data_IF_073725860295
#
_entry.id   IF_073725860295
#
_cell.length_a   1.000
_cell.length_b   1.000
_cell.length_c   1.000
_cell.angle_alpha   90.00
_cell.angle_beta   90.00
_cell.angle_gamma   90.00
#
_symmetry.space_group_name_H-M   'P 1'
#
loop_
_entity.id
_entity.type
_entity.pdbx_description
1 polymer ?
#
# COMPACT_ATOMS: atom_id res chain seq x y z
N UNK A 1 -3.05 -12.01 -28.83
CA UNK A 1 -2.27 -11.87 -27.48
C UNK A 1 -1.94 -10.80 -27.08
N UNK A 2 -2.22 -10.31 -25.70
CA UNK A 2 -1.58 -8.95 -25.05
C UNK A 2 0.27 -9.23 -25.39
N UNK A 3 0.84 -8.46 -25.76
CA UNK A 3 2.12 -7.97 -25.70
C UNK A 3 2.27 -6.59 -25.06
N UNK A 4 3.08 -6.28 -24.39
CA UNK A 4 3.52 -5.05 -23.53
C UNK A 4 4.78 -4.46 -24.67
N UNK A 5 5.77 -4.88 -24.73
CA UNK A 5 7.16 -4.60 -25.05
C UNK A 5 8.08 -3.50 -24.13
N UNK A 6 7.08 -2.72 -23.92
CA UNK A 6 7.68 -1.61 -23.02
C UNK A 6 6.65 -2.00 -21.63
N UNK A 7 7.82 -2.45 -20.51
CA UNK A 7 7.81 -2.45 -18.66
C UNK A 7 6.47 -1.41 -18.27
N UNK A 8 6.13 -0.24 -19.15
CA UNK A 8 6.26 1.12 -18.35
C UNK A 8 4.22 1.18 -18.24
N UNK A 9 3.87 0.30 -19.53
CA UNK A 9 2.68 -0.57 -19.78
C UNK A 9 1.72 -1.80 -19.33
N UNK A 10 2.49 -2.52 -18.38
CA UNK A 10 1.83 -2.90 -17.57
C UNK A 10 1.90 -2.89 -16.33
N UNK A 11 0.62 -3.04 -15.37
CA UNK A 11 0.90 -2.44 -14.05
C UNK A 11 0.91 -3.84 -13.45
N UNK A 12 0.80 -4.98 -13.71
CA UNK A 12 1.39 -6.23 -12.77
C UNK A 12 0.37 -7.09 -11.73
N UNK A 13 -1.23 -6.56 -12.69
CA UNK A 13 -2.50 -6.86 -11.80
C UNK A 13 -3.16 -8.28 -12.30
N UNK A 14 -2.40 -9.08 -13.37
CA UNK A 14 -2.98 -10.47 -13.63
C UNK A 14 -4.47 -10.37 -14.11
N UNK A 15 -4.75 -9.38 -14.36
CA UNK A 15 -6.71 -9.22 -15.06
C UNK A 15 -6.27 -9.94 -16.62
N UNK A 16 -5.41 -10.02 -17.34
CA UNK A 16 -5.03 -10.47 -18.62
C UNK A 16 -4.91 -11.93 -18.55
N UNK A 17 -4.30 -12.60 -17.74
CA UNK A 17 -3.80 -13.83 -17.31
C UNK A 17 -5.61 -14.27 -16.67
N UNK A 18 -5.77 -14.14 -15.70
CA UNK A 18 -7.20 -14.71 -15.57
C UNK A 18 -8.24 -14.26 -16.36
N UNK A 19 -8.33 -13.83 -17.07
CA UNK A 19 -9.14 -13.31 -18.22
C UNK A 19 -9.38 -14.05 -19.10
N UNK A 20 -7.90 -14.82 -19.59
CA UNK A 20 -7.09 -16.18 -20.54
C UNK A 20 -8.14 -17.16 -20.70
N UNK A 21 -9.02 -17.74 -21.55
CA UNK A 21 -9.95 -18.64 -21.41
C UNK A 21 -9.09 -20.26 -22.29
N UNK A 22 -7.73 -19.56 -22.45
CA UNK A 22 -6.84 -21.22 -22.78
C UNK A 22 -5.44 -20.56 -22.59
N UNK A 23 -5.49 -20.24 -21.32
CA UNK A 23 -4.18 -20.06 -20.19
C UNK A 23 -3.18 -20.11 -21.18
N UNK A 24 -3.24 -18.93 -22.13
CA UNK A 24 -1.55 -18.66 -22.99
C UNK A 24 -1.03 -17.24 -22.33
N UNK A 25 -1.51 -16.92 -21.09
CA UNK A 25 -0.68 -15.90 -20.26
C UNK A 25 -0.25 -16.85 -19.09
N UNK A 26 0.63 -16.23 -18.41
CA UNK A 26 1.32 -16.75 -16.85
C UNK A 26 2.32 -14.96 -16.78
N UNK A 27 2.11 -15.06 -15.12
CA UNK A 27 2.92 -13.85 -14.53
C UNK A 27 4.41 -14.37 -14.02
N UNK A 28 5.31 -13.35 -14.66
CA UNK A 28 6.55 -14.46 -14.49
C UNK A 28 6.98 -12.84 -13.87
N UNK A 29 8.07 -13.01 -13.06
CA UNK A 29 9.18 -11.60 -12.31
C UNK A 29 9.83 -11.25 -13.15
N UNK A 30 10.57 -10.46 -13.55
CA UNK A 30 11.78 -10.15 -14.25
C UNK A 30 12.97 -9.57 -13.11
N UNK A 31 14.19 -9.43 -13.94
CA UNK A 31 15.51 -9.06 -13.07
C UNK A 31 15.22 -8.11 -11.46
N UNK A 32 13.76 -7.10 -11.90
CA UNK A 32 13.87 -6.30 -10.35
C UNK A 32 12.54 -6.99 -9.45
N UNK A 33 12.46 -8.02 -10.03
CA UNK A 33 11.38 -9.14 -9.31
C UNK A 33 10.00 -8.68 -9.66
N UNK A 34 9.55 -7.29 -10.78
CA UNK A 34 7.63 -7.32 -10.82
C UNK A 34 7.39 -7.93 -11.90
N UNK A 35 6.14 -8.52 -11.68
CA UNK A 35 5.74 -9.65 -12.12
C UNK A 35 4.66 -9.07 -13.68
N UNK A 36 5.21 -9.48 -14.74
CA UNK A 36 4.70 -9.54 -15.89
C UNK A 36 3.97 -10.64 -16.25
N UNK A 37 2.88 -10.54 -17.74
CA UNK A 37 2.42 -11.33 -17.97
C UNK A 37 3.34 -11.77 -19.09
N UNK A 38 3.65 -12.89 -19.46
CA UNK A 38 4.59 -13.48 -20.89
C UNK A 38 3.75 -14.65 -21.41
N UNK A 39 4.01 -15.06 -22.52
CA UNK A 39 3.07 -15.83 -23.05
C UNK A 39 3.22 -17.15 -23.06
N UNK A 40 2.73 -18.38 -22.18
CA UNK A 40 3.06 -19.12 -21.51
C UNK A 40 2.70 -20.22 -22.69
N UNK A 41 1.38 -20.34 -23.77
CA UNK A 41 1.22 -21.35 -24.39
C UNK A 41 0.62 -20.62 -25.55
N UNK A 42 0.86 -19.97 -26.62
CA UNK A 42 0.95 -19.18 -27.55
C UNK A 42 -0.22 -19.48 -28.97
N UNK A 43 0.19 -20.70 -28.71
CA UNK A 43 0.15 -21.51 -29.66
C UNK A 43 -1.71 -22.18 -29.71
N UNK A 44 -2.21 -22.07 -28.68
CA UNK A 44 -3.48 -21.90 -27.90
C UNK A 44 -4.41 -20.84 -28.05
N UNK A 45 -3.69 -19.89 -28.28
CA UNK A 45 -4.31 -18.73 -28.42
C UNK A 45 -5.89 -18.26 -29.45
N UNK A 46 -7.11 -18.48 -29.10
CA UNK A 46 -8.17 -18.22 -30.12
C UNK A 46 -8.64 -16.83 -30.20
N UNK A 47 -7.25 -16.22 -30.44
CA UNK A 47 -7.55 -14.73 -30.74
C UNK A 47 -8.81 -13.58 -30.06
N UNK A 48 -9.29 -14.14 -29.19
CA UNK A 48 -10.49 -13.57 -28.49
C UNK A 48 -10.44 -12.03 -28.24
N UNK A 49 -8.94 -11.64 -27.73
CA UNK A 49 -8.92 -10.00 -27.31
C UNK A 49 -9.28 -10.30 -25.82
N UNK A 50 -10.06 -11.11 -25.43
CA UNK A 50 -10.16 -10.41 -23.80
C UNK A 50 -8.83 -9.98 -22.92
N UNK A 51 -7.96 -10.56 -23.19
CA UNK A 51 -6.45 -9.85 -22.30
C UNK A 51 -6.45 -8.34 -22.66
N UNK A 52 -6.83 -7.95 -23.94
CA UNK A 52 -6.56 -6.24 -24.01
C UNK A 52 -7.64 -5.60 -23.29
N UNK A 53 -8.80 -6.13 -23.74
CA UNK A 53 -10.26 -5.47 -23.01
C UNK A 53 -10.24 -5.49 -21.43
N UNK A 54 -9.76 -6.71 -20.95
CA UNK A 54 -9.96 -6.02 -19.11
C UNK A 54 -8.00 -5.92 -18.90
N UNK A 55 -7.20 -4.80 -19.61
CA UNK A 55 -6.16 -4.36 -19.48
C UNK A 55 -6.75 -3.13 -19.07
N UNK A 56 -6.38 -2.40 -17.38
CA UNK A 56 -6.36 -0.98 -17.13
C UNK A 56 -5.07 -0.48 -18.05
N UNK A 57 -3.95 -0.73 -18.45
CA UNK A 57 -3.42 0.13 -18.93
C UNK A 57 -3.41 0.61 -20.28
N UNK A 58 -4.35 -0.18 -21.24
CA UNK A 58 -5.26 0.03 -22.36
C UNK A 58 -6.50 0.16 -22.56
N UNK A 59 -6.85 0.51 -21.63
CA UNK A 59 -8.67 0.93 -21.37
C UNK A 59 -8.89 1.58 -19.66
N UNK A 60 -8.46 2.95 -19.93
CA UNK A 60 -8.56 3.67 -18.53
C UNK A 60 -9.51 4.38 -18.90
N UNK A 61 -10.08 4.59 -17.55
CA UNK A 61 -11.72 5.53 -18.11
C UNK A 61 -11.10 6.58 -17.01
N UNK A 62 -11.96 7.72 -17.04
CA UNK A 62 -12.33 8.62 -16.12
C UNK A 62 -13.50 8.38 -15.51
N UNK A 63 -13.16 9.50 -14.01
CA UNK A 63 -14.17 9.48 -13.14
C UNK A 63 -14.51 10.14 -12.46
N UNK A 64 -15.61 10.74 -11.78
CA UNK A 64 -15.80 12.02 -10.80
C UNK A 64 -14.66 11.83 -9.51
N UNK A 65 -14.14 12.87 -9.46
CA UNK A 65 -13.32 12.67 -8.58
C UNK A 65 -14.73 13.08 -7.00
N UNK A 66 -13.69 12.64 -5.81
CA UNK A 66 -14.81 12.48 -4.51
C UNK A 66 -15.04 13.72 -4.53
N UNK A 67 -16.15 14.35 -3.78
CA UNK A 67 -16.14 15.40 -3.22
C UNK A 67 -15.32 16.02 -1.87
N UNK A 68 -16.09 15.04 -1.33
CA UNK A 68 -15.03 14.86 0.20
C UNK A 68 -14.31 14.46 0.60
N UNK A 69 -13.44 14.70 1.79
CA UNK A 69 -12.29 13.38 2.59
C UNK A 69 -13.06 13.20 4.01
N UNK A 70 -12.89 11.96 4.37
CA UNK A 70 -13.68 12.32 5.91
C UNK A 70 -12.25 11.70 7.01
N UNK A 71 -11.83 12.55 7.54
CA UNK A 71 -11.05 12.03 8.90
C UNK A 71 -11.94 11.07 9.72
N UNK A 72 -10.64 9.55 9.82
CA UNK A 72 -11.63 8.90 10.56
C UNK A 72 -10.93 8.25 11.36
N UNK A 73 -11.71 7.40 12.51
CA UNK A 73 -10.65 6.47 13.64
C UNK A 73 -11.60 5.61 14.19
N UNK A 74 -11.66 4.06 13.31
CA UNK A 74 -12.44 3.34 14.28
C UNK A 74 -12.73 3.39 15.36
N UNK A 75 -13.98 3.04 16.24
CA UNK A 75 -13.85 3.18 17.19
C UNK A 75 -13.79 1.91 18.27
N UNK A 76 -13.31 0.98 17.33
CA UNK A 76 -12.51 -0.56 18.04
C UNK A 76 -11.10 -0.13 18.17
N UNK A 77 -10.80 -0.12 19.59
CA UNK A 77 -9.58 0.44 19.87
C UNK A 77 -8.92 -0.93 19.91
N UNK A 78 -9.18 -1.77 20.09
CA UNK A 78 -8.53 -3.33 20.30
C UNK A 78 -7.63 -3.44 18.59
N UNK A 79 -8.92 -3.23 17.93
CA UNK A 79 -8.56 -3.14 16.54
C UNK A 79 -7.44 -2.48 16.03
N UNK A 80 -7.71 -1.42 16.11
CA UNK A 80 -7.35 0.31 15.63
C UNK A 80 -5.19 0.30 16.32
N UNK A 81 -4.91 -0.39 17.19
CA UNK A 81 -3.70 -0.88 17.90
C UNK A 81 -2.85 -1.66 16.69
N UNK A 82 -3.64 -2.06 16.05
CA UNK A 82 -3.27 -2.88 14.79
C UNK A 82 -3.29 -2.50 13.14
N UNK A 83 -3.81 -1.70 13.06
CA UNK A 83 -4.22 -1.04 11.81
C UNK A 83 -2.79 -0.18 11.50
N UNK A 84 -2.96 0.37 10.11
CA UNK A 84 -1.86 1.25 10.09
C UNK A 84 -2.01 2.77 10.01
N UNK A 85 -3.31 3.29 10.21
CA UNK A 85 -3.79 4.31 10.33
C UNK A 85 -5.18 4.67 11.31
N UNK A 86 -5.98 5.39 10.66
CA UNK A 86 -6.62 5.36 11.27
C UNK A 86 -7.87 4.47 11.30
N UNK A 87 -7.67 3.15 10.55
CA UNK A 87 -8.75 1.62 10.69
C UNK A 87 -9.75 1.93 10.01
N UNK A 88 -9.74 2.90 9.18
CA UNK A 88 -11.06 2.71 7.86
C UNK A 88 -11.17 1.95 7.02
N UNK A 89 -9.97 0.72 6.29
CA UNK A 89 -10.13 -0.42 5.90
C UNK A 89 -10.81 -1.36 7.05
N UNK A 90 -10.63 -1.19 8.18
CA UNK A 90 -11.06 -2.45 9.10
C UNK A 90 -12.17 -2.12 9.49
N UNK A 91 -12.90 -1.20 9.47
CA UNK A 91 -14.39 -0.82 9.52
C UNK A 91 -15.05 -1.04 8.44
N UNK A 92 -14.73 -1.18 7.58
CA UNK A 92 -15.28 -1.64 5.74
C UNK A 92 -15.20 -3.14 5.88
N UNK A 93 -14.06 -3.44 6.13
CA UNK A 93 -14.29 -5.04 6.00
C UNK A 93 -15.08 -5.54 6.84
N UNK A 94 -15.38 -5.36 8.38
CA UNK A 94 -16.06 -6.09 9.30
C UNK A 94 -17.27 -5.82 8.89
N UNK A 95 -17.94 -4.98 8.55
CA UNK A 95 -19.01 -4.92 7.74
C UNK A 95 -19.31 -5.57 6.81
N UNK A 96 -18.53 -5.58 5.34
CA UNK A 96 -18.68 -6.78 4.65
C UNK A 96 -18.71 -8.46 5.29
N UNK A 97 -17.79 -8.88 6.35
CA UNK A 97 -17.66 -9.78 7.35
C UNK A 97 -19.07 -10.20 7.99
N UNK A 98 -19.91 -9.36 8.85
CA UNK A 98 -21.14 -9.08 9.63
C UNK A 98 -21.90 -8.92 8.88
N UNK A 99 -21.98 -9.03 7.41
CA UNK A 99 -23.69 -8.96 6.80
C UNK A 99 -24.13 -9.97 6.99
N UNK A 100 -25.47 -10.01 6.78
CA UNK A 100 -26.23 -10.85 6.22
C UNK A 100 -25.71 -12.51 5.35
N UNK A 101 -25.97 -13.30 6.44
CA UNK A 101 -25.57 -14.71 4.99
C UNK A 101 -23.85 -14.91 4.94
N UNK A 102 -22.93 -13.70 6.07
CA UNK A 102 -21.71 -13.44 6.04
C UNK A 102 -21.08 -13.11 4.58
N UNK A 103 -20.34 -12.22 4.80
CA UNK A 103 -19.24 -11.98 3.42
C UNK A 103 -18.07 -12.38 3.15
N UNK A 104 -17.37 -12.20 2.58
CA UNK A 104 -15.89 -12.01 2.12
C UNK A 104 -14.98 -11.01 1.73
N UNK A 105 -14.11 -10.63 2.41
CA UNK A 105 -13.24 -9.92 2.21
C UNK A 105 -11.57 -10.36 1.78
N UNK A 106 -11.29 -9.43 0.65
CA UNK A 106 -10.07 -9.48 -0.22
C UNK A 106 -9.54 -8.56 0.21
N UNK A 107 -8.10 -9.21 0.09
CA UNK A 107 -6.89 -8.31 1.30
C UNK A 107 -5.46 -8.43 0.69
N UNK A 108 -4.63 -7.73 0.80
CA UNK A 108 -3.24 -7.83 0.70
C UNK A 108 -2.27 -8.56 2.11
N UNK A 109 -1.84 -10.19 1.46
CA UNK A 109 -1.83 -10.58 3.07
C UNK A 109 0.46 -11.45 2.59
N UNK A 110 0.68 -11.36 3.63
CA UNK A 110 1.72 -11.94 3.82
C UNK A 110 2.35 -13.14 3.48
N UNK A 111 2.74 -13.48 2.36
CA UNK A 111 2.83 -15.55 2.29
C UNK A 111 4.14 -15.45 2.92
N UNK A 112 3.57 -16.14 3.94
CA UNK A 112 4.73 -16.61 5.53
C UNK A 112 5.98 -17.42 4.67
N UNK A 113 5.93 -18.60 4.10
CA UNK A 113 6.93 -19.30 3.61
C UNK A 113 7.97 -18.26 2.65
N UNK A 114 7.27 -17.39 2.01
CA UNK A 114 8.25 -16.63 1.30
C UNK A 114 8.46 -15.18 1.79
N UNK A 115 7.73 -14.91 2.62
CA UNK A 115 7.41 -13.49 3.29
C UNK A 115 7.41 -11.95 1.70
N UNK A 116 6.48 -12.70 0.74
CA UNK A 116 6.35 -11.64 -0.48
C UNK A 116 4.26 -11.36 -0.34
N UNK A 117 4.28 -10.68 -0.77
CA UNK A 117 3.12 -10.01 -0.54
C UNK A 117 1.74 -10.92 -1.66
N UNK A 118 0.95 -11.21 -1.39
CA UNK A 118 -0.25 -11.72 -2.15
C UNK A 118 -1.54 -11.43 -1.69
N UNK A 119 -2.76 -11.26 -2.69
CA UNK A 119 -3.85 -11.42 -2.35
C UNK A 119 -4.08 -12.31 -1.85
N UNK A 120 -5.31 -12.63 -1.20
CA UNK A 120 -5.94 -13.21 -0.27
C UNK A 120 -7.70 -12.57 -0.41
N UNK A 121 -8.73 -14.41 0.14
CA UNK A 121 -9.69 -13.82 0.94
C UNK A 121 -10.19 -14.11 2.16
N UNK A 122 -10.57 -13.33 2.73
CA UNK A 122 -11.26 -14.18 4.31
C UNK A 122 -12.48 -13.88 4.44
N UNK A 123 -13.23 -15.01 5.01
CA UNK A 123 -14.86 -14.60 5.22
C UNK A 123 -14.90 -14.90 7.08
N UNK A 124 -14.18 -14.20 7.58
CA UNK A 124 -13.65 -14.35 9.18
C UNK A 124 -13.44 -13.47 9.89
N UNK A 125 -13.39 -12.77 10.97
CA UNK A 125 -12.74 -11.59 11.36
C UNK A 125 -11.37 -12.15 11.75
N UNK A 126 -11.02 -13.51 12.22
CA UNK A 126 -9.30 -13.34 12.59
C UNK A 126 -8.79 -13.55 11.26
N UNK A 127 -9.35 -14.63 9.90
CA UNK A 127 -8.90 -14.56 8.80
C UNK A 127 -8.26 -12.69 8.25
N UNK A 128 -9.39 -11.86 8.79
CA UNK A 128 -8.78 -10.74 8.29
C UNK A 128 -7.65 -9.62 9.08
N UNK A 129 -7.16 -10.49 10.08
CA UNK A 129 -5.94 -9.91 10.60
C UNK A 129 -4.72 -10.27 9.51
N UNK A 130 -4.80 -11.21 8.62
CA UNK A 130 -4.14 -11.19 7.98
C UNK A 130 -3.56 -9.56 6.82
N UNK A 131 -4.39 -9.06 7.06
CA UNK A 131 -4.45 -7.81 5.83
C UNK A 131 -4.25 -6.91 6.29
N UNK A 132 -4.98 -6.56 7.97
CA UNK A 132 -3.85 -5.80 8.72
C UNK A 132 -2.36 -5.09 8.40
N UNK A 133 -2.35 -3.87 8.74
CA UNK A 133 -0.92 -3.65 8.40
C UNK A 133 -0.58 -3.34 6.74
N UNK A 134 -0.16 -2.40 6.40
CA UNK A 134 0.38 -1.67 5.15
C UNK A 134 1.47 -2.81 4.61
N UNK A 135 2.28 -3.30 3.62
CA UNK A 135 2.81 -3.88 3.19
C UNK A 135 3.31 -3.68 1.57
N UNK A 136 4.19 -2.87 1.72
CA UNK A 136 5.13 -1.99 0.67
C UNK A 136 5.97 -2.95 -0.31
N UNK A 137 5.22 -3.89 -0.87
CA UNK A 137 5.82 -4.54 -2.16
C UNK A 137 5.14 -4.51 -2.98
N UNK A 138 5.28 -4.97 -4.26
CA UNK A 138 4.33 -5.63 -5.05
C UNK A 138 3.20 -6.78 -4.81
N UNK A 139 1.98 -6.75 -4.98
CA UNK A 139 1.45 -8.20 -4.32
C UNK A 139 0.58 -8.78 -5.62
N UNK A 140 0.74 -9.89 -5.48
CA UNK A 140 0.49 -11.07 -6.50
C UNK A 140 -1.07 -11.75 -6.49
N UNK A 141 -2.18 -10.76 -7.36
CA UNK A 141 -3.28 -11.25 -7.52
C UNK A 141 -3.48 -13.04 -7.15
N UNK A 142 -3.22 -13.59 -7.77
CA UNK A 142 -2.79 -15.14 -7.88
C UNK A 142 -4.45 -15.70 -8.64
N UNK A 143 -4.98 -16.24 -8.37
CA UNK A 143 -6.72 -16.27 -8.97
C UNK A 143 -8.08 -15.22 -8.41
N UNK A 144 -7.20 -14.37 -7.25
CA UNK A 144 -8.54 -14.12 -6.46
C UNK A 144 -9.23 -13.45 -7.09
N UNK A 145 -9.51 -12.48 -8.46
CA UNK A 145 -10.24 -12.09 -9.66
C UNK A 145 -10.59 -13.30 -10.63
N UNK A 146 -10.85 -14.43 -10.34
CA UNK A 146 -11.82 -15.47 -10.32
C UNK A 146 -12.54 -15.90 -9.35
N UNK A 147 -12.36 -16.03 -8.33
CA UNK A 147 -12.71 -16.78 -6.56
C UNK A 147 -13.73 -15.33 -6.34
N UNK A 148 -13.35 -13.96 -6.27
CA UNK A 148 -14.24 -12.62 -6.14
C UNK A 148 -15.61 -12.54 -7.39
N UNK A 149 -15.34 -13.28 -8.79
CA UNK A 149 -15.98 -13.31 -9.41
C UNK A 149 -17.39 -14.61 -9.53
N UNK A 150 -16.55 -15.80 -8.70
CA UNK A 150 -17.50 -16.78 -8.19
C UNK A 150 -18.30 -16.48 -7.16
N UNK A 151 -17.73 -16.21 -6.42
CA UNK A 151 -18.68 -15.58 -4.90
C UNK A 151 -19.70 -14.37 -5.32
N UNK A 152 -19.44 -13.22 -6.00
CA UNK A 152 -20.08 -12.40 -6.46
C UNK A 152 -21.81 -13.10 -7.58
N UNK A 153 -21.19 -13.87 -8.16
CA UNK A 153 -22.42 -14.81 -8.90
C UNK A 153 -23.18 -15.17 -8.27
N UNK A 154 -22.54 -16.00 -7.10
CA UNK A 154 -23.43 -16.61 -6.13
C UNK A 154 -24.41 -15.61 -5.15
N UNK A 155 -23.99 -14.70 -5.22
CA UNK A 155 -24.66 -13.48 -4.21
C UNK A 155 -24.05 -13.18 -2.79
N UNK A 156 -23.12 -13.74 -3.03
CA UNK A 156 -22.27 -13.43 -1.69
C UNK A 156 -21.74 -11.63 -1.59
N UNK A 157 -22.17 -10.98 -0.30
CA UNK A 157 -20.88 -9.75 -0.35
C UNK A 157 -19.67 -10.16 -0.46
N UNK A 158 -19.23 -9.03 -1.21
CA UNK A 158 -17.71 -8.81 -1.51
C UNK A 158 -16.99 -7.58 -0.92
N UNK A 159 -15.82 -7.11 -0.27
CA UNK A 159 -15.59 -6.16 -0.42
C UNK A 159 -14.37 -6.91 -0.91
N UNK A 160 -13.28 -5.77 -2.54
CA UNK A 160 -12.11 -6.25 -2.52
C UNK A 160 -11.26 -4.97 -2.41
N UNK A 161 -10.08 -4.85 -1.69
CA UNK A 161 -9.23 -3.94 -1.24
C UNK A 161 -8.13 -4.28 -2.24
N UNK A 162 -7.16 -3.10 -2.44
CA UNK A 162 -5.95 -3.43 -2.89
C UNK A 162 -5.77 -1.73 -3.27
N UNK A 163 -4.36 -2.18 -4.55
CA UNK A 163 -4.11 -0.62 -5.04
C UNK A 163 -5.12 -0.08 -5.86
N UNK A 164 -5.57 1.24 -6.63
CA UNK A 164 -6.41 1.90 -7.40
C UNK A 164 -6.13 1.06 -9.31
N UNK A 165 -4.71 0.54 -9.47
CA UNK A 165 -4.59 -0.15 -10.50
C UNK A 165 -5.14 -1.60 -10.82
N UNK A 166 -5.34 -2.34 -9.44
CA UNK A 166 -5.95 -3.43 -8.82
C UNK A 166 -7.46 -3.78 -9.10
N UNK A 167 -7.86 -2.18 -8.05
CA UNK A 167 -9.22 -1.84 -8.50
C UNK A 167 -10.04 -2.01 -9.55
N UNK A 168 -9.13 -1.23 -10.49
CA UNK A 168 -9.41 -0.91 -11.90
C UNK A 168 -9.10 -2.38 -12.61
N UNK A 169 -8.20 -3.01 -12.46
CA UNK A 169 -8.27 -4.46 -13.24
C UNK A 169 -9.21 -5.39 -12.84
N UNK A 170 -10.23 -5.35 -11.72
CA UNK A 170 -10.84 -6.03 -11.18
C UNK A 170 -11.97 -5.55 -11.96
N UNK A 171 -12.34 -3.86 -12.39
CA UNK A 171 -13.83 -4.19 -12.56
C UNK A 171 -13.63 -4.03 -14.23
N UNK A 172 -12.60 -4.23 -14.78
CA UNK A 172 -12.68 -4.24 -16.11
C UNK A 172 -12.74 -6.12 -16.35
N UNK A 173 -11.89 -6.72 -15.56
CA UNK A 173 -12.19 -8.61 -15.30
C UNK A 173 -14.07 -8.83 -15.02
N UNK A 174 -14.57 -8.15 -14.35
CA UNK A 174 -15.82 -8.64 -14.02
C UNK A 174 -16.59 -8.20 -15.21
N UNK A 175 -16.54 -6.73 -16.36
CA UNK A 175 -17.01 -6.58 -17.17
C UNK A 175 -18.91 -6.59 -17.21
N UNK A 176 -18.94 -6.62 -15.76
CA UNK A 176 -20.46 -6.08 -15.11
C UNK A 176 -20.35 -5.32 -13.99
N UNK A 177 -21.50 -4.30 -13.47
CA UNK A 177 -21.37 -3.98 -12.19
C UNK A 177 -22.20 -5.39 -11.38
N UNK A 178 -22.13 -5.37 -9.86
CA UNK A 178 -22.58 -6.28 -9.04
C UNK A 178 -22.54 -5.13 -7.79
N UNK A 179 -24.34 -5.22 -6.91
CA UNK A 179 -24.74 -4.33 -6.09
C UNK A 179 -23.73 -5.30 -4.70
N UNK A 180 -23.81 -6.76 -4.84
CA UNK A 180 -22.80 -6.78 -3.81
C UNK A 180 -21.36 -6.76 -3.76
N UNK A 181 -21.12 -5.87 -4.70
CA UNK A 181 -19.61 -5.86 -4.23
C UNK A 181 -19.40 -4.41 -3.92
N UNK A 182 -18.88 -4.42 -2.79
CA UNK A 182 -17.88 -2.57 -2.86
C UNK A 182 -16.17 -3.06 -2.97
N UNK A 183 -15.92 -1.74 -3.75
CA UNK A 183 -14.25 -1.58 -3.82
C UNK A 183 -13.34 -0.87 -2.85
N UNK A 184 -12.69 -1.07 -2.49
CA UNK A 184 -11.29 -0.17 -1.85
C UNK A 184 -10.07 0.05 -1.95
N UNK A 185 -9.78 1.05 -2.38
CA UNK A 185 -8.44 0.97 -2.73
C UNK A 185 -7.67 1.83 -1.99
N UNK A 186 -6.50 1.22 -1.48
CA UNK A 186 -5.06 2.93 -0.54
C UNK A 186 -4.60 3.39 -1.30
N UNK A 187 -4.90 4.54 -1.24
CA UNK A 187 -3.95 5.19 -1.85
C UNK A 187 -2.31 5.02 -1.75
N UNK A 188 -1.82 5.23 -3.46
CA UNK A 188 -1.12 4.59 -3.79
C UNK A 188 0.20 5.38 -4.01
N UNK A 189 1.57 5.80 -2.84
CA UNK A 189 2.22 6.34 -3.55
C UNK A 189 3.17 5.28 -5.19
N UNK A 190 3.69 4.51 -4.30
CA UNK A 190 4.16 3.81 -6.18
C UNK A 190 4.27 1.70 -5.21
N UNK A 191 4.60 1.09 -6.52
CA UNK A 191 4.94 -0.36 -5.86
C UNK A 191 6.59 -0.44 -5.84
N UNK A 192 6.91 -1.00 -4.73
CA UNK A 192 8.71 -1.69 -4.98
C UNK A 192 8.59 -2.61 -5.53
N UNK A 193 10.32 -2.64 -5.55
CA UNK A 193 11.02 -3.65 -6.01
C UNK A 193 10.36 -5.12 -5.37
N UNK A 194 10.12 -6.37 -5.72
CA UNK A 194 10.09 -7.39 -4.61
C UNK A 194 11.34 -8.27 -4.58
N UNK A 195 12.66 -7.76 -5.67
CA UNK A 195 14.03 -8.47 -5.61
C UNK A 195 14.51 -7.25 -5.10
N UNK A 196 14.49 -6.17 -4.56
CA UNK A 196 15.35 -5.39 -3.46
C UNK A 196 14.49 -5.65 -1.67
N UNK A 197 13.46 -5.95 -2.17
CA UNK A 197 12.70 -6.48 -0.33
C UNK A 197 13.40 -7.66 -0.25
N UNK A 198 12.92 -8.84 -0.83
CA UNK A 198 14.16 -10.10 -0.86
C UNK A 198 15.51 -10.06 0.13
N UNK A 199 16.12 -9.52 -0.78
CA UNK A 199 17.81 -8.43 -0.35
C UNK A 199 17.39 -7.62 0.94
N UNK A 200 16.67 -6.50 1.18
CA UNK A 200 16.70 -6.44 2.55
C UNK A 200 16.13 -7.28 3.78
N UNK A 201 14.80 -7.63 2.95
CA UNK A 201 15.06 -8.68 4.21
C UNK A 201 15.58 -9.49 4.45
N UNK A 202 16.69 -10.47 3.35
CA UNK A 202 17.70 -11.07 3.98
C UNK A 202 18.45 -10.34 4.83
N UNK A 203 18.61 -9.31 5.08
CA UNK A 203 19.91 -8.23 5.25
C UNK A 203 18.91 -8.28 7.17
N UNK A 204 17.88 -8.25 6.85
CA UNK A 204 17.39 -8.30 8.69
C UNK A 204 17.26 -9.24 8.93
N UNK A 205 16.92 -10.65 8.43
CA UNK A 205 17.49 -12.38 9.10
C UNK A 205 18.89 -12.18 9.75
N UNK A 206 19.91 -12.02 8.73
CA UNK A 206 21.12 -12.21 9.03
C UNK A 206 21.48 -11.38 10.96
N UNK A 207 21.08 -9.84 10.38
CA UNK A 207 21.04 -9.34 11.44
C UNK A 207 20.24 -9.89 12.83
N UNK A 208 19.35 -10.34 12.80
CA UNK A 208 18.73 -11.19 13.97
C UNK A 208 19.58 -12.62 14.13
N UNK A 209 20.47 -13.18 13.57
CA UNK A 209 21.33 -14.18 13.76
C UNK A 209 20.62 -15.61 13.00
N UNK A 210 20.22 -14.95 11.66
CA UNK A 210 19.21 -15.93 10.63
C UNK A 210 18.32 -16.63 11.09
N UNK A 211 17.68 -15.92 12.15
CA UNK A 211 16.30 -16.15 13.08
C UNK A 211 15.39 -16.25 12.23
N UNK A 212 14.20 -17.44 12.63
CA UNK A 212 12.56 -17.07 11.45
C UNK A 212 12.37 -15.77 11.55
N UNK A 213 11.72 -15.46 11.12
CA UNK A 213 10.70 -14.34 10.67
C UNK A 213 9.10 -15.03 11.21
N UNK A 214 8.70 -14.18 12.30
CA UNK A 214 7.42 -14.28 12.24
C UNK A 214 6.13 -13.20 12.00
N UNK A 215 6.70 -12.12 12.29
CA UNK A 215 5.72 -11.37 11.41
C UNK A 215 7.17 -9.95 11.04
N UNK A 216 6.21 -8.90 10.35
CA UNK A 216 6.52 -8.04 9.39
C UNK A 216 5.43 -6.86 9.80
N UNK A 217 5.87 -6.07 10.23
CA UNK A 217 5.67 -4.78 10.50
C UNK A 217 5.35 -3.72 10.14
N UNK A 218 4.73 -3.02 8.83
CA UNK A 218 5.02 -1.82 8.50
C UNK A 218 3.90 -1.03 9.18
N UNK A 219 4.25 0.45 8.84
CA UNK A 219 3.79 1.35 10.00
C UNK A 219 2.87 0.89 11.61
N UNK A 220 3.86 0.38 11.83
CA UNK A 220 3.47 0.16 13.44
C UNK A 220 3.58 1.21 14.29
N UNK A 221 2.39 1.23 15.14
CA UNK A 221 2.36 2.02 16.14
C UNK A 221 3.12 2.21 16.89
N UNK A 222 3.84 3.41 17.25
CA UNK A 222 4.62 2.61 18.83
C UNK A 222 4.80 4.49 19.13
N UNK A 223 5.42 4.82 20.75
CA UNK A 223 5.52 6.02 20.77
C UNK A 223 6.81 6.54 20.90
N UNK A 224 7.13 7.35 20.86
CA UNK A 224 7.87 8.22 21.41
C UNK A 224 8.34 9.32 22.14
N UNK A 225 9.21 9.69 22.73
CA UNK A 225 9.52 10.31 24.23
C UNK A 225 9.61 11.96 23.30
N UNK A 226 9.66 11.75 22.21
CA UNK A 226 9.45 13.02 21.84
C UNK A 226 8.19 14.11 20.73
N UNK A 227 7.71 12.88 19.82
CA UNK A 227 6.81 13.20 19.52
C UNK A 227 5.37 12.43 19.53
N UNK A 228 5.50 11.62 21.03
CA UNK A 228 4.46 10.86 21.28
C UNK A 228 4.03 9.91 20.79
N UNK A 229 2.53 9.37 20.13
CA UNK A 229 2.41 8.20 19.22
C UNK A 229 2.50 8.56 17.52
N UNK A 230 3.08 7.66 16.98
CA UNK A 230 3.89 7.64 15.90
C UNK A 230 3.26 6.26 15.29
N UNK A 231 2.62 6.18 13.81
CA UNK A 231 2.46 5.22 13.10
C UNK A 231 3.43 4.35 12.22
N UNK A 232 4.25 4.77 12.08
CA UNK A 232 5.32 5.34 11.38
C UNK A 232 6.62 3.77 11.35
N UNK A 233 6.21 3.19 12.75
CA UNK A 233 6.85 2.18 13.24
C UNK A 233 7.40 0.70 11.56
N UNK A 234 8.46 0.23 11.94
CA UNK A 234 9.02 -0.97 10.94
C UNK A 234 9.39 -1.85 11.83
N UNK A 235 8.86 -2.88 11.59
CA UNK A 235 9.53 -3.91 12.64
C UNK A 235 9.66 -5.60 11.75
N UNK A 236 10.95 -6.52 11.97
CA UNK A 236 10.55 -7.67 11.48
C UNK A 236 10.82 -8.27 13.13
N UNK A 237 9.50 -8.71 13.25
CA UNK A 237 9.70 -9.91 14.79
C UNK A 237 10.26 -11.20 13.99
N UNK A 238 10.97 -11.92 14.96
CA UNK A 238 11.27 -13.16 14.54
C UNK A 238 11.70 -14.36 16.22
N UNK A 239 12.02 -15.15 16.29
CA UNK A 239 12.42 -15.87 16.91
C UNK A 239 13.66 -15.67 17.98
N UNK A 240 13.97 -14.64 17.79
CA UNK A 240 15.49 -14.33 18.70
C UNK A 240 14.56 -13.80 20.02
N UNK A 241 15.13 -13.93 21.34
CA UNK A 241 14.92 -13.84 22.69
C UNK A 241 14.75 -12.57 22.44
N UNK A 242 15.16 -11.35 21.70
CA UNK A 242 14.87 -9.86 21.86
C UNK A 242 14.47 -9.69 20.26
N UNK A 243 12.87 -9.54 20.34
CA UNK A 243 12.20 -9.16 18.94
C UNK A 243 12.86 -7.52 18.86
N UNK A 244 13.09 -6.95 17.34
CA UNK A 244 13.56 -5.70 16.74
C UNK A 244 12.63 -4.75 17.28
N UNK A 245 13.35 -4.04 17.70
CA UNK A 245 12.73 -2.76 18.48
C UNK A 245 12.20 -1.71 17.19
N UNK A 246 10.82 -1.37 17.01
CA UNK A 246 10.21 -0.78 16.00
C UNK A 246 11.06 0.56 15.86
N UNK A 247 11.58 0.57 14.50
CA UNK A 247 12.49 1.93 13.87
C UNK A 247 11.63 2.54 13.12
N UNK A 248 12.02 3.81 12.81
CA UNK A 248 11.42 4.71 11.72
C UNK A 248 11.34 3.82 10.32
N UNK A 249 10.37 3.41 9.61
CA UNK A 249 10.44 3.33 8.37
C UNK A 249 11.38 3.68 7.22
N UNK A 250 10.61 5.19 7.33
CA UNK A 250 11.72 5.93 6.25
C UNK A 250 13.44 6.29 6.54
N UNK A 251 13.78 5.35 8.22
CA UNK A 251 14.70 5.63 7.97
C UNK A 251 15.76 4.08 7.58
N UNK A 252 15.29 3.08 7.30
CA UNK A 252 15.68 1.92 6.73
C UNK A 252 16.11 2.42 5.24
N UNK A 253 16.90 1.89 4.55
CA UNK A 253 17.54 2.10 3.53
C UNK A 253 16.31 1.48 2.37
N UNK A 254 15.19 0.36 2.41
CA UNK A 254 14.49 0.26 2.04
C UNK A 254 13.14 1.01 1.70
N UNK A 255 13.23 2.12 3.18
CA UNK A 255 11.93 3.02 3.18
C UNK A 255 12.54 4.10 2.42
N UNK A 256 13.52 4.43 2.53
CA UNK A 256 14.30 5.76 1.64
C UNK A 256 14.25 5.54 0.15
N UNK A 257 14.54 4.25 -0.31
CA UNK A 257 14.64 3.59 -1.65
C UNK A 257 13.15 4.11 -1.87
N UNK A 258 12.09 3.22 -1.41
CA UNK A 258 10.62 3.66 -1.65
C UNK A 258 10.31 5.11 -1.75
N UNK A 259 10.33 5.33 -0.82
CA UNK A 259 10.34 6.90 -0.90
C UNK A 259 10.40 7.73 -1.72
N UNK A 260 11.94 7.89 -2.31
CA UNK A 260 12.40 8.13 -3.20
C UNK A 260 12.53 7.66 -4.37
N UNK A 261 11.12 6.93 -4.54
CA UNK A 261 11.25 6.17 -6.20
C UNK A 261 12.02 5.36 -7.04
N UNK A 262 12.87 5.05 -6.44
CA UNK A 262 14.11 4.65 -6.24
C UNK A 262 14.47 2.98 -7.11
N UNK A 263 13.14 2.48 -6.58
CA UNK A 263 12.50 0.94 -6.58
C UNK A 263 11.58 0.85 -7.06
N UNK A 264 10.77 2.20 -7.24
CA UNK A 264 9.26 1.92 -8.17
C UNK A 264 9.06 1.05 -9.31
N UNK A 265 8.21 0.58 -9.49
CA UNK A 265 7.52 -0.07 -10.96
C UNK A 265 7.41 0.87 -11.62
N UNK A 266 7.92 0.55 -12.97
CA UNK A 266 8.08 1.40 -14.17
C UNK A 266 6.71 2.52 -14.18
N UNK A 267 5.79 1.45 -14.48
CA UNK A 267 4.09 1.78 -14.33
C UNK A 267 3.73 2.90 -13.60
N UNK A 268 4.51 3.01 -12.46
CA UNK A 268 3.91 3.73 -11.34
C UNK A 268 4.33 5.15 -11.46
N UNK A 269 5.28 5.73 -12.91
CA UNK A 269 5.65 6.87 -13.00
C UNK A 269 4.72 7.69 -14.01
N UNK A 270 4.14 7.23 -14.17
CA UNK A 270 2.43 7.43 -15.00
C UNK A 270 1.21 6.66 -14.69
N UNK A 271 1.22 6.09 -13.59
CA UNK A 271 -0.07 5.31 -13.14
C UNK A 271 -1.53 5.79 -13.62
N UNK A 272 -1.80 4.85 -14.31
CA UNK A 272 -3.29 5.43 -15.47
C UNK A 272 -4.87 5.20 -14.01
N UNK A 273 -4.29 4.95 -13.20
CA UNK A 273 -5.23 4.85 -11.65
C UNK A 273 -5.03 5.55 -10.50
N UNK A 274 -4.42 6.97 -10.95
CA UNK A 274 -4.83 8.03 -9.45
C UNK A 274 -5.89 8.93 -10.00
N UNK A 275 -6.19 9.65 -8.99
CA UNK A 275 -7.41 11.10 -8.79
C UNK A 275 -8.54 10.39 -9.79
N UNK A 276 -9.36 10.79 -10.76
CA UNK A 276 -10.23 10.60 -11.65
C UNK A 276 -9.56 9.64 -12.41
N UNK A 277 -8.89 8.60 -12.21
CA UNK A 277 -8.83 7.23 -12.85
C UNK A 277 -9.20 5.84 -11.98
N UNK A 278 -9.43 6.24 -10.69
CA UNK A 278 -9.90 5.19 -9.69
C UNK A 278 -11.18 5.10 -10.05
N UNK A 279 -11.24 3.38 -10.26
CA UNK A 279 -13.14 2.94 -10.42
C UNK A 279 -13.39 2.68 -8.67
N UNK A 280 -12.55 2.93 -7.73
CA UNK A 280 -12.82 2.00 -6.34
C UNK A 280 -14.26 2.84 -5.75
N UNK A 281 -14.49 2.62 -5.07
CA UNK A 281 -16.19 2.98 -4.44
C UNK A 281 -15.42 3.80 -3.19
N UNK A 282 -14.41 3.23 -2.67
CA UNK A 282 -13.74 4.19 -1.29
C UNK A 282 -12.14 3.92 -2.04
N UNK A 283 -11.75 5.19 -1.99
CA UNK A 283 -9.92 5.39 -1.73
C UNK A 283 -10.05 5.74 -0.26
N UNK A 284 -9.03 4.84 0.37
CA UNK A 284 -8.66 5.16 1.75
C UNK A 284 -7.12 5.58 1.79
N UNK A 285 -7.25 6.81 2.59
CA UNK A 285 -5.76 7.22 2.55
C UNK A 285 -4.87 7.11 4.08
N UNK A 286 -3.93 7.96 4.60
CA UNK A 286 -3.78 8.66 5.32
C UNK A 286 -4.06 10.02 5.35
N UNK A 287 -4.45 10.42 6.55
CA UNK A 287 -4.84 12.40 6.20
C UNK A 287 -3.84 12.81 6.83
N UNK A 288 -2.79 13.13 5.70
CA UNK A 288 -1.52 13.54 5.89
C UNK A 288 -1.83 15.28 5.98
N UNK A 289 -1.10 16.19 6.44
CA UNK A 289 -1.63 17.57 7.03
C UNK A 289 -2.75 17.83 7.21
N UNK A 290 -3.42 16.37 8.24
CA UNK A 290 -5.17 16.86 8.74
C UNK A 290 -5.29 18.06 9.67
N UNK A 291 -3.46 18.32 10.58
CA UNK A 291 -3.53 19.47 11.66
C UNK A 291 -3.50 20.33 11.13
N UNK A 292 -3.12 21.00 9.65
CA UNK A 292 -2.84 22.71 9.39
C UNK A 292 -4.39 22.72 8.64
N UNK A 293 -5.25 21.81 8.41
CA UNK A 293 -6.54 22.02 8.41
C UNK A 293 -7.63 22.57 9.68
N UNK A 294 -6.94 21.30 10.85
CA UNK A 294 -7.10 21.31 12.70
C UNK A 294 -6.47 21.20 13.32
N UNK A 295 -6.21 21.60 13.90
CA UNK A 295 -5.20 21.11 15.00
C UNK A 295 -5.44 20.48 15.81
N UNK A 296 -6.51 19.97 16.14
CA UNK A 296 -6.91 19.20 17.09
C UNK A 296 -6.39 17.81 16.68
N UNK A 297 -6.10 17.78 15.25
CA UNK A 297 -6.20 16.62 14.34
C UNK A 297 -4.15 15.95 14.53
N UNK A 298 -4.37 14.41 14.40
CA UNK A 298 -2.47 14.26 15.11
C UNK A 298 -2.47 12.92 13.91
N UNK A 299 -2.50 13.27 12.78
CA UNK A 299 -2.07 11.84 11.46
C UNK A 299 -0.51 11.30 11.83
N UNK A 300 -0.14 11.95 12.96
CA UNK A 300 1.26 11.12 13.17
C UNK A 300 0.88 10.02 13.75
N UNK A 301 0.15 9.65 14.47
CA UNK A 301 -1.16 9.08 15.77
C UNK A 301 -1.34 7.76 14.75
N UNK A 302 -1.99 8.19 13.51
CA UNK A 302 -2.46 7.69 12.58
C UNK A 302 -4.25 8.14 12.23
N UNK A 303 -4.20 8.59 11.13
CA UNK A 303 -5.35 9.24 10.98
C UNK A 303 -5.94 8.48 9.65
N UNK A 304 -6.78 7.96 9.44
CA UNK A 304 -7.12 7.79 8.16
C UNK A 304 -7.73 9.44 7.27
N UNK A 305 -8.14 9.46 5.93
CA UNK A 305 -8.89 9.94 5.13
C UNK A 305 -9.67 8.62 4.22
N UNK A 306 -10.96 8.80 4.29
CA UNK A 306 -11.93 8.01 3.87
C UNK A 306 -12.37 8.85 2.82
N UNK A 307 -12.20 8.75 1.14
CA UNK A 307 -12.65 9.35 0.31
C UNK A 307 -13.75 8.35 -0.14
N UNK A 308 -15.20 8.96 -0.42
CA UNK A 308 -16.03 8.05 -0.82
C UNK A 308 -16.22 8.70 -2.24
N UNK A 309 -16.31 7.96 -3.17
CA UNK A 309 -15.81 8.17 -4.87
C UNK A 309 -17.07 7.35 -5.75
N UNK A 310 -18.15 6.77 -5.06
CA UNK A 310 -19.51 6.56 -5.57
C UNK A 310 -20.87 7.06 -4.45
N UNK A 311 -22.13 7.37 -5.06
CA UNK A 311 -23.40 7.12 -4.40
C UNK A 311 -22.93 5.98 -3.16
N UNK A 312 -23.08 4.86 -3.76
CA UNK A 312 -22.86 3.74 -2.92
C UNK A 312 -22.00 3.87 -2.03
N UNK A 313 -20.74 4.48 -1.74
CA UNK A 313 -20.22 4.55 -1.18
C UNK A 313 -20.14 5.34 0.33
N UNK A 314 -20.82 6.72 -0.44
CA UNK A 314 -21.53 7.80 0.65
C UNK A 314 -22.58 7.27 1.57
N UNK A 315 -23.48 6.36 0.73
CA UNK A 315 -24.47 6.11 2.02
C UNK A 315 -24.03 5.07 2.55
N UNK A 316 -22.65 3.58 1.62
CA UNK A 316 -22.19 3.12 3.09
C UNK A 316 -21.74 4.12 4.01
N UNK A 317 -20.59 5.03 4.06
CA UNK A 317 -20.25 5.12 4.80
C UNK A 317 -21.03 6.01 5.83
N UNK A 318 -22.47 7.17 5.33
CA UNK A 318 -23.42 7.37 6.30
C UNK A 318 -23.53 6.30 7.10
N UNK A 319 -24.37 4.93 6.89
CA UNK A 319 -24.57 4.25 7.43
C UNK A 319 -23.64 3.74 8.76
N UNK A 320 -22.36 3.15 7.93
CA UNK A 320 -20.90 2.86 9.14
C UNK A 320 -20.79 4.07 10.27
N UNK A 321 -21.32 5.85 10.29
CA UNK A 321 -20.49 6.83 10.85
C UNK A 321 -20.72 6.05 12.58
N UNK A 322 -21.67 5.54 12.66
CA UNK A 322 -21.79 5.20 14.40
C UNK A 322 -20.40 4.05 14.76
N UNK A 323 -19.80 3.64 13.68
CA UNK A 323 -18.70 3.09 13.92
C UNK A 323 -17.31 3.40 14.11
N UNK A 324 -17.40 4.66 14.09
CA UNK A 324 -16.38 5.26 14.12
C UNK A 324 -16.22 6.06 15.32
N UNK A 325 -15.22 6.67 15.76
CA UNK A 325 -14.98 8.00 17.25
C UNK A 325 -14.74 8.92 16.74
N UNK A 326 -13.76 9.04 15.69
CA UNK A 326 -13.92 10.30 14.72
C UNK A 326 -14.43 9.74 13.51
N UNK A 327 -15.59 10.56 12.70
CA UNK A 327 -16.29 10.62 11.08
C UNK A 327 -15.83 12.43 10.92
N UNK A 328 -15.13 13.02 10.59
CA UNK A 328 -15.14 14.37 10.20
C UNK A 328 -15.12 14.67 8.80
N UNK A 329 -15.79 15.20 8.05
CA UNK A 329 -15.99 15.80 6.98
C UNK A 329 -14.76 16.91 6.40
N UNK A 330 -14.60 16.88 5.31
CA UNK A 330 -13.51 17.98 4.76
C UNK A 330 -13.55 17.82 2.71
N UNK A 331 -13.58 19.07 2.60
CA UNK A 331 -13.13 19.13 1.00
C UNK A 331 -12.16 18.23 1.19
N UNK A 332 -12.04 17.68 -0.62
CA UNK A 332 -11.19 16.10 -0.95
C UNK A 332 -9.74 17.04 -1.05
N UNK A 333 -9.70 18.05 -1.49
CA UNK A 333 -8.65 19.50 -1.20
C UNK A 333 -7.56 19.20 -0.14
N UNK A 334 -7.99 18.71 1.13
CA UNK A 334 -8.04 18.81 2.17
C UNK A 334 -7.12 17.67 2.44
N UNK A 335 -7.21 16.17 2.51
CA UNK A 335 -7.26 15.05 2.16
C UNK A 335 -5.65 14.99 0.61
N UNK A 336 -6.45 15.37 -0.32
CA UNK A 336 -5.70 15.42 -1.71
C UNK A 336 -3.96 16.08 -1.56
N UNK A 337 -4.09 17.56 -1.04
CA UNK A 337 -3.02 18.42 -1.06
C UNK A 337 -1.58 18.10 -0.65
N UNK A 338 -1.91 17.08 0.73
CA UNK A 338 -0.36 16.54 1.33
C UNK A 338 -0.26 14.78 0.57
N UNK A 339 -1.30 14.41 -0.51
CA UNK A 339 -1.20 13.19 -0.03
C UNK A 339 -1.18 12.88 -1.60
N UNK A 340 0.11 12.59 -2.19
CA UNK A 340 0.47 12.24 -3.64
C UNK A 340 -0.09 10.99 -4.22
N UNK A 341 -0.77 10.08 -3.37
CA UNK A 341 -1.15 8.60 -3.59
C UNK A 341 -2.69 8.72 -3.56
N UNK A 342 -3.23 10.16 -3.64
CA UNK A 342 -4.38 10.38 -4.14
C UNK A 342 -4.24 11.40 -5.38
N UNK A 343 -3.64 11.97 -5.44
CA UNK A 343 -2.85 12.82 -6.56
C UNK A 343 -2.36 11.92 -7.88
N UNK A 344 -2.68 12.34 -8.92
CA UNK A 344 -1.27 12.15 -9.94
C UNK A 344 -0.58 12.90 -10.20
N UNK A 345 0.81 12.45 -9.24
CA UNK A 345 2.39 13.17 -9.67
C UNK A 345 3.04 12.53 -10.37
N UNK A 346 3.39 12.73 -11.35
CA UNK A 346 4.23 12.09 -12.53
C UNK A 346 5.48 11.97 -11.96
N UNK A 347 6.25 10.63 -11.27
CA UNK A 347 7.46 10.76 -10.77
C UNK A 347 8.24 9.90 -10.94
N UNK A 348 9.31 10.73 -11.59
CA UNK A 348 10.51 9.77 -12.22
C UNK A 348 12.01 10.02 -11.10
N UNK A 349 12.46 9.03 -10.20
CA UNK A 349 13.65 8.80 -9.93
C UNK A 349 14.96 8.85 -11.07
N UNK A 350 15.03 9.85 -11.95
CA UNK A 350 16.37 10.16 -12.68
C UNK A 350 17.70 8.86 -12.49
N UNK A 351 17.75 8.28 -11.51
CA UNK A 351 18.69 7.41 -10.63
C UNK A 351 18.63 6.18 -10.97
N UNK A 352 16.86 5.67 -11.31
CA UNK A 352 16.20 4.56 -11.27
C UNK A 352 16.91 3.52 -11.93
N UNK A 353 17.10 3.28 -13.41
CA UNK A 353 18.02 2.75 -14.19
C UNK A 353 19.47 2.40 -13.48
N UNK A 354 20.24 3.47 -13.17
CA UNK A 354 21.28 3.34 -12.61
C UNK A 354 21.46 2.71 -11.86
N UNK A 355 20.62 2.80 -10.71
CA UNK A 355 20.51 1.97 -9.58
C UNK A 355 20.24 0.26 -9.73
N UNK A 356 19.26 0.03 -11.02
CA UNK A 356 18.65 -1.42 -10.69
C UNK A 356 19.89 -1.85 -11.87
N UNK A 357 21.11 -1.11 -12.65
CA UNK A 357 22.17 -1.60 -13.70
C UNK A 357 22.71 -2.33 -12.54
N UNK A 358 23.21 -1.41 -12.03
CA UNK A 358 24.85 -1.87 -10.58
C UNK A 358 24.00 -3.06 -9.35
N UNK A 359 22.54 -2.98 -9.34
CA UNK A 359 22.07 -3.83 -8.44
C UNK A 359 22.34 -5.37 -9.05
N UNK A 360 22.12 -5.61 -10.33
CA UNK A 360 21.71 -6.63 -11.27
C UNK A 360 23.19 -6.82 -11.49
N UNK A 361 24.05 -6.16 -11.53
CA UNK A 361 25.78 -6.87 -12.05
C UNK A 361 26.07 -7.36 -10.32
N UNK A 362 25.53 -6.74 -9.24
CA UNK A 362 25.86 -7.18 -8.18
C UNK A 362 26.14 -8.76 -7.73
N UNK A 363 26.92 -9.49 -7.48
CA UNK A 363 26.79 -10.98 -7.67
C UNK A 363 26.63 -12.11 -6.58
N UNK A 364 25.96 -11.72 -5.94
CA UNK A 364 25.40 -12.14 -4.43
C UNK A 364 24.56 -10.73 -3.80
N UNK A 365 23.20 -11.52 -2.87
CA UNK A 365 23.00 -10.63 -2.04
C UNK A 365 23.17 -9.34 -0.99
N UNK A 366 24.31 -9.81 -0.54
CA UNK A 366 25.30 -9.27 0.44
C UNK A 366 25.76 -7.76 -0.26
N UNK A 367 26.58 -7.78 -1.55
CA UNK A 367 26.55 -7.00 -2.53
C UNK A 367 25.70 -6.41 -2.98
N UNK A 368 24.48 -6.64 -3.72
CA UNK A 368 23.17 -6.35 -3.86
C UNK A 368 22.49 -5.29 -2.98
N UNK A 369 22.98 -5.76 -1.31
CA UNK A 369 22.47 -4.80 -0.04
C UNK A 369 23.39 -3.56 0.05
N UNK A 370 25.08 -3.89 -0.24
CA UNK A 370 25.83 -3.20 -0.50
C UNK A 370 25.75 -1.59 -1.50
N UNK A 371 25.09 -1.83 -2.42
CA UNK A 371 24.23 -1.18 -3.72
C UNK A 371 23.32 -0.50 -3.44
N UNK A 372 22.42 -1.16 -2.43
CA UNK A 372 20.90 -0.28 -1.74
C UNK A 372 21.85 0.55 -0.79
N UNK A 373 22.58 0.42 0.18
CA UNK A 373 23.46 0.87 0.81
C UNK A 373 24.04 2.57 0.30
N UNK A 374 25.05 2.43 -0.65
CA UNK A 374 25.50 3.32 -1.56
C UNK A 374 24.17 4.29 -2.05
N UNK A 375 23.13 3.90 -2.84
CA UNK A 375 22.21 4.67 -3.14
C UNK A 375 21.37 5.44 -1.87
N UNK A 376 21.27 4.67 -1.20
CA UNK A 376 20.20 5.22 0.04
C UNK A 376 21.00 6.01 1.29
N UNK A 377 22.05 5.95 1.07
CA UNK A 377 22.42 6.60 2.66
C UNK A 377 22.64 8.42 1.84
N UNK A 378 22.04 8.83 3.08
CA UNK A 378 22.01 10.35 3.11
C UNK A 378 23.48 11.45 2.92
N UNK A 379 23.58 11.78 2.02
CA UNK A 379 25.27 12.89 2.38
C UNK A 379 25.17 12.66 3.58
N UNK A 380 26.70 13.10 4.29
CA UNK A 380 27.18 13.07 5.64
C UNK A 380 26.65 14.80 6.04
N UNK A 381 26.43 16.04 5.23
CA UNK A 381 26.27 16.68 5.73
C UNK A 381 24.65 16.61 6.27
N UNK A 382 23.56 15.80 5.58
CA UNK A 382 22.54 15.54 6.17
C UNK A 382 22.63 14.66 7.35
N UNK A 383 23.57 13.71 7.33
CA UNK A 383 23.70 13.02 8.32
C UNK A 383 24.18 14.00 9.64
N UNK A 384 25.04 14.74 9.76
CA UNK A 384 25.80 15.55 10.60
C UNK A 384 24.28 16.81 11.28
N UNK A 385 23.30 17.17 10.15
CA UNK A 385 22.29 18.16 10.45
C UNK A 385 20.85 17.10 11.06
N UNK A 386 21.13 15.88 10.96
CA UNK A 386 20.15 15.09 11.98
C UNK A 386 20.50 14.64 12.66
N UNK A 387 22.23 14.43 13.19
CA UNK A 387 22.73 14.29 14.54
C UNK A 387 22.32 15.48 15.27
N UNK A 388 23.19 16.77 14.83
CA UNK A 388 22.83 18.40 15.71
C UNK A 388 21.69 18.27 15.66
N UNK A 389 20.44 18.01 15.25
CA UNK A 389 19.27 18.42 15.13
C UNK A 389 18.74 17.34 16.63
N UNK A 390 19.08 16.03 16.64
CA UNK A 390 19.16 15.21 17.77
C UNK A 390 19.56 15.42 18.89
N UNK A 391 20.52 16.11 19.50
CA UNK A 391 20.98 16.53 20.31
C UNK A 391 20.33 18.02 20.88
N UNK A 392 20.06 19.00 20.19
CA UNK A 392 19.19 19.77 20.47
C UNK A 392 18.15 19.71 20.70
N UNK A 393 17.52 18.66 20.18
CA UNK A 393 15.89 18.15 21.06
C UNK A 393 15.90 17.52 22.09
N UNK A 394 17.12 16.93 22.44
CA UNK A 394 18.04 16.00 23.62
C UNK A 394 18.00 16.84 24.31
N UNK A 395 18.43 17.97 24.61
CA UNK A 395 18.87 19.62 25.40
C UNK A 395 17.53 19.76 26.10
N UNK A 396 16.90 20.51 24.68
CA UNK A 396 15.62 21.03 24.89
C UNK A 396 14.56 20.48 25.68
N UNK A 397 14.57 19.19 25.50
CA UNK A 397 13.63 18.02 26.33
C UNK A 397 14.11 18.12 28.11
N UNK A 398 15.84 17.63 28.22
CA UNK A 398 16.19 17.82 29.44
C UNK A 398 15.77 19.10 29.98
N UNK A 399 15.86 20.57 29.40
CA UNK A 399 15.39 21.79 29.79
C UNK A 399 13.89 22.20 29.91
N UNK A 400 13.04 20.94 29.57
CA UNK A 400 11.71 21.16 29.98
C UNK A 400 10.98 22.17 28.32
N UNK A 401 12.24 22.91 27.94
CA UNK A 401 11.70 23.79 26.71
C UNK A 401 11.01 22.96 25.09
N UNK A 402 10.78 21.91 25.33
CA UNK A 402 10.96 20.81 23.63
C UNK A 402 9.47 21.19 23.49
N UNK A 403 8.62 21.28 24.07
CA UNK A 403 7.12 21.79 24.07
C UNK A 403 6.86 23.49 23.40
N UNK A 404 7.47 24.60 23.97
CA UNK A 404 7.63 25.41 23.56
C UNK A 404 8.35 25.84 21.99
N UNK A 405 9.21 25.04 22.40
CA UNK A 405 10.21 24.89 20.96
C UNK A 405 9.42 24.25 19.56
N UNK A 406 8.68 23.11 20.20
CA UNK A 406 8.09 22.76 18.70
C UNK A 406 6.54 23.62 18.52
N UNK A 407 5.78 24.59 19.40
CA UNK A 407 5.08 25.01 19.16
C UNK A 407 5.27 26.48 18.24
N UNK A 408 6.58 26.99 18.44
CA UNK A 408 7.36 28.13 17.12
C UNK A 408 7.50 27.44 16.40
N UNK A 409 7.99 25.80 16.32
CA UNK A 409 8.35 25.72 15.00
C UNK A 409 6.96 24.80 13.91
N UNK A 410 6.36 24.87 14.39
CA UNK A 410 4.72 24.50 13.85
C UNK A 410 4.23 25.71 13.15
N UNK A 411 4.70 26.97 13.32
CA UNK A 411 3.66 28.75 12.72
C UNK A 411 4.88 28.64 11.63
N UNK A 412 5.49 27.76 10.78
CA UNK A 412 6.07 27.98 9.32
C UNK A 412 5.74 26.85 8.57
#
# INVERSE_FOLDING_TARGET
MIDFGDKSKCCGCSACVAACPKDCLKMEPDAEGFLYAKASNAAACIQCGLCEKVCPMRNASEFPLARFAYAAIAGDEKALARTSSGGGFYVLAKDALESEGGGVVFGAAWDKSAWRVVQKSADSLEGLEDFLGSKYVQSDPKDTLAQAQTLLNSGRRVLYSGTPCQINALNLFLRKKYDNLTTAAVACHSVPSPAVWSVFLENCRRKNSDSDIRNIRFRKKYETKYYGKSCMGFAVETDAKESEKAQDYWSTPFGRAFIGDLISRPSCADCPAKESRCSADFIIADFWGANFEDPSLNPRAGLSAILPNSPKAEETLERLAGKFSLLRRFPYEAAAKHNEGIRRARRLNKDRDKFFAEFARAPNPQAKYKVLLKWTTPPLRTRAKTALKRCIRAVLFKLGLWNAARKLAGKK
#
